data_IF_239101809441
#
_entry.id   IF_239101809441
#
_cell.length_a   1.000
_cell.length_b   1.000
_cell.length_c   1.000
_cell.angle_alpha   90.00
_cell.angle_beta   90.00
_cell.angle_gamma   90.00
#
_symmetry.space_group_name_H-M   'P 1'
#
loop_
_entity.id
_entity.type
_entity.pdbx_description
1 polymer ?
#
# COMPACT_ATOMS: atom_id res chain seq x y z
N UNK A 1 21.13 -3.76 15.19
CA UNK A 1 20.59 -4.53 13.79
C UNK A 1 19.88 -3.38 13.17
N UNK A 2 20.08 -3.16 11.47
CA UNK A 2 19.14 -2.26 11.02
C UNK A 2 17.81 -2.54 10.48
N UNK A 3 17.39 -1.47 10.43
CA UNK A 3 15.64 -1.90 10.99
C UNK A 3 14.97 -2.78 9.66
N UNK A 4 13.90 -3.42 10.05
CA UNK A 4 13.47 -4.41 9.58
C UNK A 4 12.27 -3.74 8.89
N UNK A 5 12.54 -4.15 7.34
CA UNK A 5 11.35 -3.68 6.42
C UNK A 5 9.79 -4.33 6.68
N UNK A 6 8.95 -3.39 6.70
CA UNK A 6 7.42 -4.21 6.82
C UNK A 6 6.68 -3.37 5.49
N UNK A 7 6.11 -4.26 4.69
CA UNK A 7 5.33 -3.81 3.82
C UNK A 7 4.01 -3.97 4.01
N UNK A 8 3.09 -2.93 3.76
CA UNK A 8 1.52 -2.93 3.84
C UNK A 8 1.26 -2.98 2.72
N UNK A 9 0.26 -3.62 2.19
CA UNK A 9 -0.16 -4.17 0.72
C UNK A 9 -2.02 -4.14 0.90
N UNK A 10 -2.80 -2.68 0.50
CA UNK A 10 -3.93 -2.47 0.54
C UNK A 10 -4.42 -2.44 -1.21
N UNK A 11 -5.40 -2.89 -1.49
CA UNK A 11 -5.96 -2.54 -2.75
C UNK A 11 -6.51 -1.30 -3.08
N UNK A 12 -6.63 -0.63 -2.09
CA UNK A 12 -7.11 0.82 -2.45
C UNK A 12 -6.67 1.38 -0.70
N UNK A 13 -6.02 2.83 -1.08
CA UNK A 13 -6.03 3.42 0.01
C UNK A 13 -6.86 4.80 0.69
N UNK A 14 -8.39 4.18 0.25
CA UNK A 14 -9.29 5.45 0.40
C UNK A 14 -9.70 5.70 2.01
N UNK A 15 -11.46 6.33 1.88
CA UNK A 15 -12.07 5.66 3.39
C UNK A 15 -12.32 4.79 3.74
N UNK A 16 -12.08 3.38 3.64
CA UNK A 16 -12.15 2.89 4.31
C UNK A 16 -12.01 2.13 5.67
N UNK A 17 -12.43 1.11 6.18
CA UNK A 17 -11.85 0.75 7.34
C UNK A 17 -10.19 0.03 7.44
N UNK A 18 -10.39 -0.69 6.41
CA UNK A 18 -9.31 -1.36 6.08
C UNK A 18 -7.86 -0.27 5.66
N UNK A 19 -8.28 1.08 5.27
CA UNK A 19 -7.32 2.37 4.50
C UNK A 19 -7.15 3.13 6.03
N UNK A 20 -8.15 2.79 6.83
CA UNK A 20 -7.89 3.18 8.19
C UNK A 20 -6.91 2.56 8.89
N UNK A 21 -6.80 1.53 8.63
CA UNK A 21 -6.08 0.64 9.59
C UNK A 21 -4.56 0.46 9.29
N UNK A 22 -4.55 0.15 7.86
CA UNK A 22 -3.16 0.65 6.80
C UNK A 22 -2.52 1.99 7.63
N UNK A 23 -3.11 2.74 7.38
CA UNK A 23 -2.37 4.13 7.65
C UNK A 23 -1.92 4.17 8.88
N UNK A 24 -2.95 3.77 10.26
CA UNK A 24 -2.56 3.68 11.79
C UNK A 24 -1.62 2.94 11.77
N UNK A 25 -1.69 1.82 10.94
CA UNK A 25 -0.91 0.96 11.55
C UNK A 25 0.74 1.09 10.91
N UNK A 26 1.18 1.71 9.72
CA UNK A 26 2.14 2.13 8.72
C UNK A 26 2.90 3.43 9.49
N UNK A 27 1.86 4.19 10.00
CA UNK A 27 2.32 5.73 10.84
C UNK A 27 2.54 5.62 12.04
N UNK A 28 1.99 4.10 12.67
CA UNK A 28 2.61 4.23 14.27
C UNK A 28 3.89 2.84 14.35
N UNK A 29 4.56 2.88 13.43
CA UNK A 29 5.72 1.91 13.83
C UNK A 29 6.85 2.84 14.10
N UNK A 30 7.62 1.89 15.05
CA UNK A 30 8.22 2.23 15.74
C UNK A 30 9.87 2.74 14.52
N UNK A 31 10.29 3.80 14.20
CA UNK A 31 10.94 4.03 13.12
C UNK A 31 11.98 3.86 13.87
N UNK A 32 13.07 3.19 14.72
CA UNK A 32 14.33 2.81 14.91
C UNK A 32 14.28 1.25 14.76
N UNK A 33 13.38 0.84 14.97
CA UNK A 33 12.91 -0.64 14.52
C UNK A 33 12.54 -1.03 13.50
N UNK A 34 12.11 -0.20 13.10
CA UNK A 34 11.10 -0.90 11.49
C UNK A 34 11.48 0.14 10.00
N UNK A 35 11.31 -0.02 9.08
CA UNK A 35 11.06 0.79 8.15
C UNK A 35 9.89 0.83 6.93
N UNK A 36 8.55 1.35 7.69
CA UNK A 36 7.23 0.86 6.91
C UNK A 36 7.78 1.22 5.17
N UNK A 37 6.98 0.76 4.29
CA UNK A 37 6.54 1.04 2.93
C UNK A 37 5.05 0.48 2.90
N UNK A 38 4.18 1.23 1.97
CA UNK A 38 2.78 1.03 1.45
C UNK A 38 3.14 0.77 0.17
N UNK A 39 2.56 -0.27 -0.43
CA UNK A 39 1.97 -0.77 -1.47
C UNK A 39 0.32 -0.57 -1.88
N UNK A 40 -0.01 0.10 -2.99
CA UNK A 40 -1.85 0.31 -2.95
C UNK A 40 -2.03 -0.10 -4.17
N UNK A 41 -3.54 -0.37 -4.25
CA UNK A 41 -4.15 -0.47 -5.86
C UNK A 41 -4.66 1.21 -6.16
N UNK A 42 -5.67 0.19 -7.22
CA UNK A 42 -6.15 2.19 -7.23
C UNK A 42 -7.69 1.73 -7.04
N UNK A 43 -8.09 3.41 -6.32
CA UNK A 43 -9.73 3.17 -6.09
C UNK A 43 -10.67 2.66 -6.95
N UNK A 44 -10.32 2.65 -8.47
CA UNK A 44 -11.42 2.10 -9.51
C UNK A 44 -12.91 3.02 -9.57
N UNK A 45 -14.02 1.76 -10.02
CA UNK A 45 -15.27 2.31 -9.69
C UNK A 45 -15.97 2.88 -8.30
N UNK A 46 -15.10 2.90 -7.54
CA UNK A 46 -15.52 3.92 -6.00
C UNK A 46 -15.08 5.27 -5.84
N UNK A 47 -14.46 5.68 -6.77
CA UNK A 47 -14.21 7.08 -6.87
C UNK A 47 -14.81 7.84 -7.32
N UNK A 48 -16.26 7.59 -7.35
CA UNK A 48 -17.17 8.44 -7.39
C UNK A 48 -18.01 8.76 -6.15
N UNK A 49 -17.14 8.69 -5.00
CA UNK A 49 -17.21 8.82 -3.59
C UNK A 49 -16.41 9.51 -3.27
N UNK A 50 -14.93 9.83 -3.89
CA UNK A 50 -14.28 10.65 -3.74
C UNK A 50 -12.70 10.03 -3.47
N UNK A 51 -12.82 8.53 -3.87
CA UNK A 51 -11.83 7.44 -3.61
C UNK A 51 -10.01 8.04 -4.19
N UNK A 52 -9.91 8.43 -4.83
CA UNK A 52 -9.06 9.10 -5.43
C UNK A 52 -8.30 9.99 -4.29
N UNK A 53 -8.94 11.06 -4.41
CA UNK A 53 -8.44 12.31 -3.40
C UNK A 53 -8.40 11.74 -2.40
N UNK A 54 -9.20 11.07 -1.74
CA UNK A 54 -8.74 9.98 -0.49
C UNK A 54 -7.47 9.38 -0.54
N UNK A 55 -7.48 9.13 -1.30
CA UNK A 55 -5.66 8.08 -1.45
C UNK A 55 -4.55 9.32 -1.79
N UNK A 56 -5.01 10.19 -2.61
CA UNK A 56 -3.66 11.10 -2.67
C UNK A 56 -3.43 11.64 -1.09
N UNK A 57 -4.46 12.27 -0.68
CA UNK A 57 -4.66 12.73 0.81
C UNK A 57 -3.83 11.81 2.10
N UNK A 58 -4.12 10.48 1.57
CA UNK A 58 -2.90 9.73 2.33
C UNK A 58 -1.65 9.22 1.95
N UNK A 59 -1.70 9.85 0.94
CA UNK A 59 -0.23 9.18 -0.17
C UNK A 59 0.44 10.80 0.34
N UNK A 60 -0.25 11.77 0.78
CA UNK A 60 0.54 13.32 0.50
C UNK A 60 0.85 12.82 2.42
N UNK A 61 0.33 12.02 2.90
CA UNK A 61 0.62 12.26 4.53
C UNK A 61 1.49 11.40 5.02
N UNK A 62 1.38 9.87 4.17
CA UNK A 62 2.56 8.81 4.16
C UNK A 62 3.59 9.70 3.64
N UNK A 63 3.74 10.48 2.99
CA UNK A 63 5.61 11.27 1.70
C UNK A 63 6.08 12.53 3.21
N UNK A 64 4.83 13.22 3.70
CA UNK A 64 5.32 14.04 5.22
C UNK A 64 6.18 13.10 6.52
N UNK A 65 5.81 12.07 6.08
CA UNK A 65 6.14 11.43 7.65
C UNK A 65 7.71 10.24 6.90
N UNK A 66 7.78 10.73 5.73
CA UNK A 66 8.77 10.14 4.94
C UNK A 66 8.68 8.44 4.90
N UNK A 67 7.16 7.91 4.75
CA UNK A 67 7.03 6.89 3.98
C UNK A 67 6.93 6.03 2.68
N UNK A 68 7.68 5.63 2.87
CA UNK A 68 7.53 5.29 0.58
C UNK A 68 6.82 4.90 0.44
N UNK A 69 5.72 4.84 -0.61
CA UNK A 69 4.44 4.23 -0.90
C UNK A 69 4.77 4.01 -2.63
N UNK A 70 4.04 2.79 -3.27
CA UNK A 70 4.04 2.30 -4.10
C UNK A 70 2.71 2.16 -4.96
N UNK A 71 2.33 2.67 -5.87
CA UNK A 71 1.21 2.46 -6.60
C UNK A 71 1.34 1.52 -7.24
N UNK A 72 0.30 0.26 -7.60
CA UNK A 72 -0.09 -1.05 -8.43
C UNK A 72 -0.76 -0.47 -9.02
N UNK A 73 -1.27 -0.22 -10.21
CA UNK A 73 -2.59 0.52 -10.92
C UNK A 73 -3.63 -1.12 -11.28
N UNK A 74 -2.81 -1.69 -11.68
CA UNK A 74 -3.62 -3.65 -11.87
C UNK A 74 -4.36 -3.84 -10.52
N UNK A 75 -4.16 -3.70 -9.51
CA UNK A 75 -4.51 -4.08 -7.95
C UNK A 75 -5.70 -3.70 -7.73
N UNK A 76 -6.57 -3.84 -7.76
CA UNK A 76 -7.97 -3.47 -7.55
C UNK A 76 -9.06 -5.23 -7.17
N UNK A 77 -10.26 -4.38 -7.28
CA UNK A 77 -11.09 -5.01 -6.33
C UNK A 77 -12.33 -5.86 -7.45
N UNK A 78 -12.38 -5.03 -8.74
CA UNK A 78 -12.73 -5.94 -10.23
C UNK A 78 -11.70 -7.04 -10.28
N UNK A 79 -12.53 -8.64 -10.03
CA UNK A 79 -11.98 -9.77 -10.70
C UNK A 79 -11.78 -9.48 -12.63
N UNK A 80 -10.31 -10.07 -12.27
CA UNK A 80 -9.47 -9.51 -13.73
C UNK A 80 -8.64 -10.51 -13.97
N UNK A 81 -8.56 -11.75 -14.60
CA UNK A 81 -7.49 -12.72 -14.90
C UNK A 81 -6.14 -12.06 -15.22
N UNK A 82 -6.26 -11.29 -16.10
CA UNK A 82 -5.51 -10.23 -16.53
C UNK A 82 -4.39 -9.64 -15.89
N UNK A 83 -5.26 -8.27 -15.23
CA UNK A 83 -4.81 -7.81 -14.49
C UNK A 83 -4.37 -8.23 -12.98
N UNK A 84 -4.91 -9.43 -12.04
CA UNK A 84 -4.39 -10.70 -11.15
C UNK A 84 -3.22 -11.03 -11.35
N UNK A 85 -3.10 -11.75 -12.74
CA UNK A 85 -1.94 -11.90 -13.22
C UNK A 85 -0.79 -11.32 -13.28
N UNK A 86 -0.82 -10.12 -13.72
CA UNK A 86 0.12 -8.43 -14.02
C UNK A 86 0.56 -8.16 -12.53
N UNK A 87 -0.65 -8.37 -11.40
CA UNK A 87 -0.80 -7.52 -9.88
C UNK A 87 0.59 -8.92 -9.54
N UNK A 88 -0.62 -10.26 -9.38
CA UNK A 88 0.66 -11.08 -8.98
C UNK A 88 2.12 -10.94 -9.18
N UNK A 89 2.58 -10.87 -10.67
CA UNK A 89 3.62 -10.27 -10.98
C UNK A 89 4.80 -9.69 -10.63
N UNK A 90 3.96 -8.50 -10.54
CA UNK A 90 4.50 -7.21 -10.40
C UNK A 90 4.94 -7.30 -8.82
N UNK A 91 3.85 -7.71 -7.70
CA UNK A 91 4.33 -7.98 -6.33
C UNK A 91 5.76 -8.99 -6.24
N UNK A 92 5.29 -10.25 -6.81
CA UNK A 92 6.68 -11.02 -6.62
C UNK A 92 7.28 -10.60 -6.86
N UNK A 93 8.03 -9.71 -8.17
CA UNK A 93 9.25 -8.88 -8.22
C UNK A 93 9.34 -7.66 -7.94
N UNK A 94 8.73 -7.12 -6.97
CA UNK A 94 8.72 -5.54 -5.70
C UNK A 94 9.28 -6.72 -4.66
N UNK A 95 8.46 -7.64 -3.95
CA UNK A 95 8.97 -8.08 -2.64
C UNK A 95 10.35 -9.12 -2.82
N UNK A 96 10.60 -9.45 -3.94
CA UNK A 96 11.94 -10.28 -4.41
C UNK A 96 13.03 -9.25 -4.23
N UNK A 97 13.00 -8.10 -4.42
CA UNK A 97 14.05 -6.71 -4.90
C UNK A 97 13.90 -6.17 -3.09
N UNK A 98 12.70 -5.70 -2.41
CA UNK A 98 12.54 -4.92 -1.46
C UNK A 98 13.26 -5.80 -0.22
N UNK A 99 12.83 -7.61 -0.13
CA UNK A 99 13.06 -8.55 0.84
C UNK A 99 12.76 -8.20 2.08
N UNK A 100 11.60 -7.59 2.34
CA UNK A 100 10.48 -7.62 3.57
C UNK A 100 10.68 -8.01 4.21
N UNK A 101 10.97 -8.04 6.01
CA UNK A 101 11.03 -8.90 6.66
C UNK A 101 9.63 -9.41 7.11
N UNK A 102 8.71 -8.16 6.55
CA UNK A 102 6.95 -8.74 7.23
C UNK A 102 6.21 -8.02 5.67
N UNK A 103 4.82 -8.65 5.53
CA UNK A 103 4.16 -8.14 4.99
C UNK A 103 3.01 -8.54 5.67
N UNK A 104 2.46 -6.92 5.42
CA UNK A 104 1.18 -6.97 5.95
C UNK A 104 -0.52 -6.62 5.10
N UNK A 105 -1.21 -7.22 5.49
CA UNK A 105 -2.51 -6.61 5.02
C UNK A 105 -3.90 -6.52 6.02
#
# INVERSE_FOLDING_TARGET
>A
MPPQTVIHVITRLDYGGSARNTMLTALGHNRERFTPLVVMGLPGRWDAQGGQAATEENVRVLEKEGIRSVVVPTMGRSISLLDDMRTLWTLIRFFRRERPSVVHT
#
